data_IF_376589318164
#
_entry.id   IF_376589318164
#
_cell.length_a   1.000
_cell.length_b   1.000
_cell.length_c   1.000
_cell.angle_alpha   90.00
_cell.angle_beta   90.00
_cell.angle_gamma   90.00
#
_symmetry.space_group_name_H-M   'P 1'
#
loop_
_entity.id
_entity.type
_entity.pdbx_description
1 polymer ?
#
# COMPACT_ATOMS: atom_id res chain seq x y z
N UNK A 1 5.36 -7.88 -24.73
CA UNK A 1 4.27 -7.41 -24.99
C UNK A 1 3.53 -7.22 -23.46
N UNK A 2 2.61 -6.77 -22.83
CA UNK A 2 2.05 -6.83 -21.39
C UNK A 2 0.37 -7.37 -22.05
N UNK A 3 0.01 -8.29 -21.73
CA UNK A 3 -1.02 -8.85 -21.65
C UNK A 3 -2.32 -8.22 -21.43
N UNK A 4 -3.47 -6.98 -21.79
CA UNK A 4 -4.14 -6.09 -20.78
C UNK A 4 -5.11 -7.24 -20.89
N UNK A 5 -5.31 -7.32 -19.24
CA UNK A 5 -6.22 -8.41 -18.63
C UNK A 5 -7.84 -7.40 -18.39
N UNK A 6 -7.82 -6.43 -19.49
CA UNK A 6 -9.26 -5.48 -18.80
C UNK A 6 -10.44 -6.61 -19.36
N UNK A 7 -11.68 -6.44 -18.97
CA UNK A 7 -12.44 -6.91 -19.20
C UNK A 7 -13.34 -5.76 -20.54
N UNK A 8 -13.78 -6.12 -21.30
CA UNK A 8 -14.21 -5.95 -22.22
C UNK A 8 -16.07 -4.85 -22.03
N UNK A 9 -16.80 -5.55 -21.44
CA UNK A 9 -17.96 -5.41 -20.66
C UNK A 9 -17.96 -4.45 -19.16
N UNK A 10 -18.68 -3.76 -18.69
CA UNK A 10 -19.55 -3.52 -17.23
C UNK A 10 -18.24 -2.05 -17.28
N UNK A 11 -17.78 -2.02 -18.39
CA UNK A 11 -17.02 -0.95 -17.81
C UNK A 11 -17.30 0.20 -16.81
N UNK A 12 -16.72 0.71 -16.01
CA UNK A 12 -17.40 2.37 -15.31
C UNK A 12 -16.10 3.33 -15.65
N UNK A 13 -14.48 2.80 -16.42
CA UNK A 13 -13.87 3.25 -16.73
C UNK A 13 -13.74 4.23 -18.52
N UNK A 14 -13.58 5.12 -18.40
CA UNK A 14 -13.68 5.68 -20.08
C UNK A 14 -12.15 5.44 -19.94
N UNK A 15 -11.85 4.84 -21.10
CA UNK A 15 -10.89 4.07 -21.51
C UNK A 15 -10.13 5.92 -23.29
N UNK A 16 -11.15 6.77 -23.23
CA UNK A 16 -10.63 7.64 -24.07
C UNK A 16 -9.27 7.91 -23.70
N UNK A 17 -8.81 8.32 -22.43
CA UNK A 17 -8.27 9.19 -21.52
C UNK A 17 -6.96 8.31 -21.09
N UNK A 18 -6.01 7.98 -21.82
CA UNK A 18 -5.02 7.03 -21.54
C UNK A 18 -3.96 7.85 -20.41
N UNK A 19 -3.42 7.31 -19.25
CA UNK A 19 -2.76 7.79 -18.16
C UNK A 19 -1.26 6.74 -18.46
N UNK A 20 -0.07 7.72 -17.91
CA UNK A 20 0.96 7.00 -17.76
C UNK A 20 1.64 6.76 -16.30
N UNK A 21 1.84 5.69 -15.70
CA UNK A 21 2.38 5.58 -14.22
C UNK A 21 3.51 5.24 -14.18
N UNK A 22 4.52 5.52 -12.93
CA UNK A 22 5.47 4.15 -12.89
C UNK A 22 5.53 3.18 -11.85
N UNK A 23 5.77 2.10 -11.63
CA UNK A 23 5.57 1.03 -10.70
C UNK A 23 7.08 0.23 -10.64
N UNK A 24 7.62 0.94 -9.35
CA UNK A 24 9.30 -0.27 -8.97
C UNK A 24 10.05 0.59 -10.90
N UNK A 25 9.88 1.74 -11.22
CA UNK A 25 10.84 1.88 -12.23
C UNK A 25 10.26 1.68 -13.40
N UNK A 26 9.42 0.93 -13.65
CA UNK A 26 8.94 0.47 -14.89
C UNK A 26 7.72 1.15 -15.18
N UNK A 27 7.73 1.73 -16.08
CA UNK A 27 6.43 2.53 -16.75
C UNK A 27 5.72 1.43 -17.34
N UNK A 28 4.38 1.91 -16.86
CA UNK A 28 3.00 1.24 -17.46
C UNK A 28 1.41 2.11 -17.55
N UNK A 29 0.73 1.50 -18.14
CA UNK A 29 0.03 2.43 -18.28
C UNK A 29 -1.71 1.79 -17.96
N UNK A 30 -2.72 3.40 -17.80
CA UNK A 30 -3.88 3.06 -17.13
C UNK A 30 -4.96 3.71 -17.85
N UNK A 31 -5.64 3.86 -16.82
CA UNK A 31 -7.16 5.33 -17.71
C UNK A 31 -7.11 6.08 -16.66
N UNK A 32 -7.76 7.25 -16.97
CA UNK A 32 -8.24 8.15 -15.96
C UNK A 32 -9.47 7.45 -15.34
N UNK A 33 -9.81 7.52 -13.81
CA UNK A 33 -10.45 6.41 -13.29
C UNK A 33 -9.83 5.63 -12.30
N UNK A 34 -8.92 5.48 -13.26
CA UNK A 34 -8.54 4.07 -12.75
C UNK A 34 -7.33 4.29 -11.14
N UNK A 35 -7.96 2.94 -10.13
CA UNK A 35 -6.92 3.06 -8.85
C UNK A 35 -5.51 2.43 -9.59
N UNK A 36 -4.53 2.69 -8.43
CA UNK A 36 -2.97 2.20 -8.67
C UNK A 36 -3.20 0.21 -8.82
N UNK A 37 -4.59 -0.09 -8.19
CA UNK A 37 -4.58 -1.63 -8.15
C UNK A 37 -5.49 -2.11 -9.53
N UNK A 38 -6.09 -1.50 -9.31
CA UNK A 38 -6.48 -2.00 -11.43
C UNK A 38 -6.00 -1.46 -12.32
N UNK A 39 -4.72 -0.73 -12.55
CA UNK A 39 -4.12 -0.55 -13.57
C UNK A 39 -3.19 -1.50 -13.50
N UNK A 40 -2.49 -1.63 -11.94
CA UNK A 40 -1.93 -3.30 -11.61
C UNK A 40 -1.96 -4.33 -12.74
N UNK A 41 -3.27 -4.43 -12.01
CA UNK A 41 -3.41 -6.14 -12.26
C UNK A 41 -3.98 -5.93 -13.72
N UNK A 42 -4.46 -4.90 -14.29
CA UNK A 42 -5.23 -4.78 -15.75
C UNK A 42 -3.61 -5.38 -16.94
N UNK A 43 -2.20 -4.57 -16.16
CA UNK A 43 -0.89 -4.74 -16.65
C UNK A 43 -0.39 -6.20 -16.45
N UNK A 44 -1.43 -6.94 -15.64
CA UNK A 44 -0.84 -8.25 -15.48
C UNK A 44 0.28 -8.46 -14.27
N UNK A 45 0.48 -7.04 -13.27
CA UNK A 45 1.34 -7.31 -12.55
C UNK A 45 0.28 -7.49 -10.96
N UNK A 46 0.62 -8.59 -10.79
CA UNK A 46 0.20 -9.41 -9.22
C UNK A 46 0.63 -9.28 -8.09
N UNK A 47 2.18 -9.40 -8.51
CA UNK A 47 3.10 -9.02 -7.28
C UNK A 47 3.53 -7.85 -6.93
N UNK A 48 2.51 -7.02 -5.67
CA UNK A 48 3.14 -5.63 -5.72
C UNK A 48 3.95 -5.37 -3.84
N UNK A 49 3.93 -6.66 -2.87
CA UNK A 49 4.77 -6.01 -2.02
C UNK A 49 5.00 -7.92 -1.41
N UNK A 50 5.73 -7.41 0.06
CA UNK A 50 5.90 -8.40 0.41
C UNK A 50 5.36 -8.62 2.01
N UNK A 51 5.13 -9.85 2.18
CA UNK A 51 5.02 -9.95 4.38
C UNK A 51 5.62 -9.36 5.09
N UNK A 52 5.26 -8.64 5.80
CA UNK A 52 6.20 -8.00 7.01
C UNK A 52 7.20 -9.01 7.73
N UNK A 53 6.99 -9.95 8.42
CA UNK A 53 8.27 -10.97 8.93
C UNK A 53 8.78 -11.72 7.92
N UNK A 54 7.89 -12.67 7.14
CA UNK A 54 8.50 -13.87 6.36
C UNK A 54 8.63 -13.49 4.58
N UNK A 55 8.61 -11.97 4.27
CA UNK A 55 9.32 -11.61 2.88
C UNK A 55 8.12 -12.61 1.78
N UNK A 56 7.52 -13.23 2.13
CA UNK A 56 6.31 -14.28 1.06
C UNK A 56 5.50 -13.07 0.55
N UNK A 57 5.33 -13.56 -1.02
CA UNK A 57 5.08 -12.55 -1.96
C UNK A 57 3.38 -12.16 -1.46
N UNK A 58 3.15 -10.83 -2.11
CA UNK A 58 1.70 -10.29 -1.58
C UNK A 58 1.65 -9.98 -2.87
N UNK A 59 -0.11 -9.95 -3.45
CA UNK A 59 -0.82 -9.26 -4.33
C UNK A 59 -1.81 -8.59 -3.53
N UNK A 60 -2.91 -7.84 -4.78
CA UNK A 60 -3.83 -7.14 -4.23
C UNK A 60 -5.09 -7.87 -3.24
N UNK A 61 -5.58 -8.24 -2.72
CA UNK A 61 -6.76 -9.16 -2.01
C UNK A 61 -7.89 -8.66 -2.07
N UNK A 62 -8.40 -7.22 -2.03
CA UNK A 62 -9.78 -6.79 -2.21
C UNK A 62 -9.67 -5.60 -2.90
N UNK A 63 -10.91 -4.61 -3.19
CA UNK A 63 -11.27 -3.69 -4.06
C UNK A 63 -11.12 -2.28 -3.34
N UNK A 64 -11.18 -2.46 -2.23
CA UNK A 64 -11.48 -1.36 -1.23
C UNK A 64 -10.08 -0.43 -0.20
N UNK A 65 -10.83 0.00 0.70
CA UNK A 65 -9.50 0.54 1.67
C UNK A 65 -9.70 -0.58 2.90
N UNK A 66 -9.67 -1.81 2.71
CA UNK A 66 -9.84 -3.06 3.42
C UNK A 66 -8.76 -3.61 2.76
N UNK A 67 -7.87 -2.91 1.93
CA UNK A 67 -6.42 -4.05 1.17
C UNK A 67 -5.98 -3.98 2.34
N UNK A 68 -5.25 -5.19 2.38
CA UNK A 68 -4.00 -5.41 3.72
C UNK A 68 -2.81 -5.59 3.28
N UNK A 69 -2.40 -5.86 1.79
CA UNK A 69 -1.25 -6.48 1.05
C UNK A 69 -0.59 -5.30 0.04
N UNK A 70 -1.79 -4.72 -0.29
CA UNK A 70 -1.31 -3.97 -1.28
C UNK A 70 -0.73 -2.67 -0.84
N UNK A 71 0.57 -2.14 -0.29
CA UNK A 71 0.70 -1.13 0.51
C UNK A 71 1.82 -0.70 -0.56
N UNK A 72 2.06 0.38 -0.54
CA UNK A 72 3.11 1.49 -1.52
C UNK A 72 3.70 2.43 -0.92
N UNK A 73 4.52 2.82 -1.16
CA UNK A 73 5.21 3.75 -1.30
C UNK A 73 5.05 5.00 -2.17
N UNK A 74 4.36 6.14 -2.44
CA UNK A 74 4.38 7.22 -3.16
C UNK A 74 5.80 7.98 -3.31
N UNK A 75 6.02 8.54 -4.37
CA UNK A 75 6.83 9.68 -4.81
C UNK A 75 6.29 10.70 -5.63
N UNK A 76 6.10 11.73 -5.15
CA UNK A 76 5.58 12.96 -5.81
C UNK A 76 7.20 13.78 -6.17
N UNK A 77 7.05 14.99 -6.67
CA UNK A 77 8.37 15.70 -7.44
C UNK A 77 8.19 16.38 -5.93
N UNK A 78 7.97 16.83 -5.30
CA UNK A 78 8.11 17.20 -3.61
C UNK A 78 8.29 16.74 -2.38
N UNK A 79 7.34 15.63 -2.19
CA UNK A 79 7.06 14.98 -1.05
C UNK A 79 6.79 13.36 -1.41
N UNK A 80 7.09 12.69 -0.09
CA UNK A 80 6.84 10.99 -0.46
C UNK A 80 5.60 10.62 1.02
N UNK A 81 4.75 9.68 0.20
CA UNK A 81 3.74 9.27 1.13
C UNK A 81 3.85 7.29 1.16
N UNK A 82 4.30 7.19 2.61
CA UNK A 82 4.65 5.79 2.88
C UNK A 82 3.35 5.56 2.93
N UNK A 83 2.92 3.99 3.01
CA UNK A 83 2.26 3.07 3.40
C UNK A 83 0.80 3.39 2.70
N UNK A 84 0.32 4.18 1.23
CA UNK A 84 -0.73 3.91 0.85
C UNK A 84 -0.85 2.79 0.09
N UNK A 85 -2.63 2.41 0.19
CA UNK A 85 -2.94 1.39 -0.03
C UNK A 85 -3.34 1.37 -2.02
N UNK A 86 -3.15 0.93 -2.67
CA UNK A 86 -3.18 0.61 -4.24
C UNK A 86 -4.29 0.68 -4.75
N UNK A 87 -5.24 0.69 -3.87
CA UNK A 87 -6.91 0.58 -4.16
C UNK A 87 -7.31 1.90 -3.54
N UNK A 88 -6.64 2.77 -3.22
CA UNK A 88 -7.26 4.45 -2.65
C UNK A 88 -6.68 5.23 -3.63
N UNK A 89 -5.34 4.84 -4.19
CA UNK A 89 -4.55 5.55 -4.75
C UNK A 89 -5.00 6.15 -6.78
N UNK A 90 -5.78 6.80 -6.91
CA UNK A 90 -6.06 6.89 -8.37
C UNK A 90 -4.83 7.20 -8.86
N UNK A 91 -5.16 6.91 -10.10
CA UNK A 91 -3.50 6.98 -11.22
C UNK A 91 -3.58 7.92 -11.64
N UNK A 92 -2.39 8.59 -11.59
CA UNK A 92 -2.20 10.03 -12.63
C UNK A 92 -0.96 10.28 -13.44
N UNK A 93 -1.07 10.89 -14.47
CA UNK A 93 -0.25 11.46 -15.62
C UNK A 93 1.19 11.43 -14.97
N UNK A 94 2.13 10.52 -14.62
CA UNK A 94 4.02 10.69 -13.91
C UNK A 94 3.56 10.34 -12.35
N UNK A 95 2.48 9.89 -12.28
CA UNK A 95 2.54 8.73 -10.95
C UNK A 95 3.44 8.17 -10.84
N UNK A 96 4.31 7.87 -9.52
CA UNK A 96 5.73 7.21 -9.07
C UNK A 96 5.51 6.66 -8.13
N UNK A 97 4.99 4.97 -7.71
CA UNK A 97 5.04 4.40 -6.85
C UNK A 97 6.10 3.14 -6.76
N UNK A 98 6.39 2.83 -5.18
CA UNK A 98 7.10 1.68 -5.00
C UNK A 98 6.91 0.83 -3.85
N UNK A 99 7.27 -0.70 -4.49
CA UNK A 99 6.91 -1.33 -3.24
C UNK A 99 7.80 -1.49 -2.18
N UNK A 100 7.12 -1.88 -0.76
CA UNK A 100 7.28 -1.59 0.58
C UNK A 100 8.13 -3.01 0.78
N UNK A 101 8.77 -3.07 1.72
CA UNK A 101 9.54 -4.43 2.41
C UNK A 101 9.90 -4.99 1.72
N UNK A 102 10.81 -4.64 0.55
CA UNK A 102 11.78 -5.79 0.02
C UNK A 102 13.09 -5.26 -0.36
N UNK A 103 13.86 -6.10 -0.87
CA UNK A 103 15.56 -5.53 -1.12
C UNK A 103 15.69 -6.81 -1.89
N UNK A 104 16.72 -6.55 -2.77
CA UNK A 104 16.87 -5.45 -4.15
C UNK A 104 15.54 -5.75 -4.46
N UNK A 105 14.72 -5.66 -4.97
CA UNK A 105 13.49 -5.83 -5.69
C UNK A 105 12.60 -6.75 -5.06
N UNK A 106 10.98 -6.38 -5.33
CA UNK A 106 9.50 -7.32 -4.65
C UNK A 106 9.82 -8.41 -5.85
N UNK A 107 10.60 -8.99 -6.64
CA UNK A 107 10.18 -10.26 -7.72
C UNK A 107 11.55 -10.92 -6.57
N UNK A 108 12.96 -10.38 -6.45
CA UNK A 108 14.35 -11.00 -5.54
C UNK A 108 14.47 -10.54 -4.37
N UNK A 109 13.62 -10.97 -3.31
CA UNK A 109 13.53 -10.34 -1.91
C UNK A 109 14.96 -11.06 -1.26
N UNK A 110 15.92 -10.48 -0.54
CA UNK A 110 17.05 -11.55 0.43
C UNK A 110 16.41 -11.60 1.39
N UNK A 111 15.32 -10.67 1.72
CA UNK A 111 14.36 -10.98 3.04
C UNK A 111 13.86 -12.50 3.04
N UNK A 112 13.65 -12.69 1.77
CA UNK A 112 12.95 -14.35 1.66
C UNK A 112 13.17 -15.61 2.05
N UNK A 113 14.78 -14.92 2.79
CA UNK A 113 15.16 -16.40 3.75
C UNK A 113 14.59 -16.64 5.35
N UNK A 114 14.27 -15.27 5.25
CA UNK A 114 13.09 -15.27 6.80
C UNK A 114 11.79 -16.84 6.74
N UNK A 115 11.30 -16.53 5.59
CA UNK A 115 10.22 -17.82 5.67
C UNK A 115 11.24 -19.18 5.14
N UNK A 116 12.61 -19.38 5.11
CA UNK A 116 13.07 -20.83 5.15
C UNK A 116 13.19 -20.98 6.78
N UNK A 117 13.91 -19.85 7.45
CA UNK A 117 14.02 -19.76 8.69
C UNK A 117 12.55 -19.66 10.19
N UNK A 118 11.61 -20.06 9.25
CA UNK A 118 10.49 -19.88 9.84
C UNK A 118 10.14 -20.92 10.94
N UNK A 119 10.44 -21.81 10.95
CA UNK A 119 10.76 -22.94 12.36
C UNK A 119 10.99 -22.15 13.90
N UNK A 120 12.07 -21.52 13.25
CA UNK A 120 13.10 -20.97 14.08
C UNK A 120 12.02 -19.78 14.74
N UNK A 121 11.22 -19.00 14.42
CA UNK A 121 10.60 -17.51 14.61
C UNK A 121 9.57 -17.99 15.03
N UNK A 122 8.70 -18.22 15.84
CA UNK A 122 7.77 -18.70 16.37
C UNK A 122 6.99 -17.47 16.74
N UNK A 123 5.63 -17.45 17.12
CA UNK A 123 4.98 -16.33 17.43
C UNK A 123 5.59 -15.39 18.99
N UNK A 124 5.80 -14.14 18.59
CA UNK A 124 6.42 -13.75 19.54
C UNK A 124 7.74 -13.58 19.89
N UNK A 125 8.66 -13.96 19.14
CA UNK A 125 9.86 -14.17 19.55
C UNK A 125 10.53 -13.03 19.48
N UNK A 126 10.10 -11.73 19.31
CA UNK A 126 10.70 -10.58 19.05
C UNK A 126 10.74 -10.25 20.71
N UNK A 127 9.68 -10.30 21.08
CA UNK A 127 9.29 -9.93 22.45
C UNK A 127 10.43 -10.83 23.56
N UNK A 128 10.76 -12.03 23.30
CA UNK A 128 11.65 -12.88 24.45
C UNK A 128 13.15 -11.96 23.31
N UNK A 129 13.41 -11.67 22.39
CA UNK A 129 14.69 -11.75 21.96
C UNK A 129 15.32 -10.58 21.98
N UNK A 130 14.27 -9.59 22.00
CA UNK A 130 14.73 -8.06 21.38
C UNK A 130 14.63 -7.36 22.80
N UNK A 131 14.06 -8.00 23.87
CA UNK A 131 13.66 -6.73 25.20
C UNK A 131 15.10 -7.27 25.99
N UNK A 132 15.98 -8.31 26.09
CA UNK A 132 17.53 -8.27 26.48
C UNK A 132 18.28 -8.42 25.90
N UNK A 133 19.82 -7.79 26.25
CA UNK A 133 19.41 -6.34 27.27
C UNK A 133 18.61 -5.48 27.18
N UNK A 134 18.35 -4.56 27.76
CA UNK A 134 17.48 -3.45 27.96
C UNK A 134 18.24 -2.44 26.83
N UNK A 135 19.41 -2.06 27.65
CA UNK A 135 20.35 -0.70 26.96
C UNK A 135 20.46 -0.55 25.62
N UNK A 136 20.05 -1.80 25.03
CA UNK A 136 20.03 -1.83 23.36
C UNK A 136 18.77 -1.39 22.39
N UNK A 137 17.54 -1.38 23.71
CA UNK A 137 16.66 -1.08 22.91
C UNK A 137 16.24 0.01 21.37
N UNK A 138 17.40 0.89 21.94
CA UNK A 138 17.10 1.38 20.38
C UNK A 138 17.78 1.08 19.22
N UNK A 139 19.10 0.45 19.48
CA UNK A 139 19.61 -0.40 18.04
C UNK A 139 18.72 -1.44 17.54
N UNK A 140 18.35 -1.71 18.63
CA UNK A 140 16.84 -3.44 17.80
C UNK A 140 15.24 -2.94 17.66
N UNK A 141 15.71 -1.31 18.06
CA UNK A 141 14.14 -0.73 17.55
C UNK A 141 14.58 -0.35 16.04
N UNK A 142 15.63 0.58 15.95
CA UNK A 142 16.22 0.99 14.31
C UNK A 142 15.86 -0.18 13.63
N UNK A 143 16.66 -1.44 13.90
CA UNK A 143 16.78 -2.84 12.98
C UNK A 143 15.01 -3.72 12.66
N UNK A 144 14.16 -3.30 13.77
CA UNK A 144 12.86 -4.07 13.80
C UNK A 144 11.96 -3.34 13.03
N UNK A 145 12.27 -1.96 12.88
CA UNK A 145 11.38 -0.51 12.70
C UNK A 145 12.38 -0.69 10.91
N UNK A 146 13.15 -1.10 10.27
CA UNK A 146 13.57 -1.29 9.06
C UNK A 146 12.86 -2.55 8.44
N UNK A 147 12.95 -3.51 9.37
CA UNK A 147 13.01 -4.91 9.21
C UNK A 147 10.90 -4.92 8.58
N UNK A 148 10.38 -4.28 9.05
CA UNK A 148 9.19 -3.68 9.26
C UNK A 148 8.58 -2.75 7.73
N UNK A 149 9.21 -2.77 7.04
CA UNK A 149 8.76 -2.28 5.51
C UNK A 149 8.17 -1.17 5.83
N UNK A 150 8.17 -0.41 6.77
CA UNK A 150 6.60 0.69 7.03
C UNK A 150 7.07 1.73 6.23
N UNK A 151 7.41 2.02 4.97
CA UNK A 151 8.12 2.88 4.21
C UNK A 151 9.40 3.80 4.96
N UNK A 152 9.41 5.05 4.12
CA UNK A 152 10.37 6.42 4.12
C UNK A 152 9.28 7.95 4.62
N UNK A 153 9.53 8.05 5.81
CA UNK A 153 8.64 9.02 6.21
C UNK A 153 9.47 10.10 5.30
N UNK A 154 8.43 10.98 4.55
CA UNK A 154 8.69 12.53 4.24
C UNK A 154 9.91 13.07 4.91
N UNK A 155 10.49 13.88 3.92
CA UNK A 155 11.67 15.10 4.71
C UNK A 155 11.17 16.34 4.45
N UNK A 156 10.45 16.36 3.42
CA UNK A 156 10.32 17.92 3.26
C UNK A 156 8.50 17.66 4.05
N UNK A 157 8.45 19.43 3.95
CA UNK A 157 7.07 19.51 4.12
C UNK A 157 6.16 19.42 3.78
N UNK A 158 4.65 18.78 3.89
CA UNK A 158 3.69 19.30 3.13
C UNK A 158 3.03 20.44 2.35
N UNK A 159 3.33 20.01 1.32
CA UNK A 159 2.89 21.27 0.00
C UNK A 159 1.43 21.91 -0.31
N UNK A 160 0.78 20.79 0.37
CA UNK A 160 -1.04 20.87 0.37
C UNK A 160 -1.53 21.48 1.33
N UNK A 161 -2.27 22.89 0.82
CA UNK A 161 -3.09 23.79 1.83
C UNK A 161 -4.18 22.99 2.18
N UNK A 162 -4.40 22.31 3.31
CA UNK A 162 -6.05 21.96 3.91
C UNK A 162 -6.64 22.81 4.39
N UNK A 163 -7.69 23.33 3.84
CA UNK A 163 -9.46 23.94 4.36
C UNK A 163 -9.88 23.51 5.89
N UNK A 164 -9.78 24.25 5.94
CA UNK A 164 -10.34 24.14 8.02
C UNK A 164 -11.92 24.57 7.74
N UNK A 165 -12.78 23.34 7.43
CA UNK A 165 -13.96 24.48 8.10
C UNK A 165 -14.78 24.14 9.58
N UNK A 166 -15.79 24.57 9.51
CA UNK A 166 -16.34 24.66 10.86
C UNK A 166 -17.81 24.27 10.76
N UNK A 167 -18.41 22.81 11.33
CA UNK A 167 -19.59 22.39 10.89
C UNK A 167 -20.26 22.63 11.77
N UNK A 168 -21.60 23.16 12.04
CA UNK A 168 -22.88 23.19 12.69
C UNK A 168 -24.08 21.42 12.44
N UNK A 169 -24.05 20.80 13.21
CA UNK A 169 -24.33 19.66 12.94
C UNK A 169 -24.97 19.15 13.98
N UNK A 170 -26.35 18.23 14.23
CA UNK A 170 -26.80 17.69 15.29
C UNK A 170 -26.36 16.52 15.84
N UNK A 171 -25.80 15.43 14.35
CA UNK A 171 -25.28 14.69 14.64
C UNK A 171 -24.09 14.47 13.36
N UNK A 172 -22.59 14.10 14.21
CA UNK A 172 -21.74 13.93 13.12
C UNK A 172 -21.22 12.59 13.24
N UNK A 173 -21.18 12.02 11.88
CA UNK A 173 -21.22 10.07 11.87
C UNK A 173 -19.61 10.17 10.94
N UNK A 174 -18.48 10.08 11.75
CA UNK A 174 -16.99 9.63 11.38
C UNK A 174 -17.03 8.10 11.07
N UNK A 175 -16.89 7.95 9.77
CA UNK A 175 -16.19 6.62 9.22
C UNK A 175 -17.30 5.41 8.20
N UNK A 176 -16.71 4.69 7.73
CA UNK A 176 -17.52 3.98 6.74
C UNK A 176 -18.45 2.99 7.23
N UNK A 177 -19.19 3.21 8.46
CA UNK A 177 -19.98 2.42 9.16
C UNK A 177 -21.37 2.36 8.43
N UNK A 178 -21.72 3.10 7.75
CA UNK A 178 -22.99 3.38 7.09
C UNK A 178 -23.54 2.25 6.71
N UNK A 179 -23.29 1.42 5.57
CA UNK A 179 -23.63 0.48 4.75
C UNK A 179 -23.57 -1.07 5.58
N UNK A 180 -22.68 -1.13 6.75
CA UNK A 180 -22.90 -2.38 7.59
C UNK A 180 -23.66 -2.30 8.97
N UNK A 181 -24.32 -1.01 8.60
CA UNK A 181 -25.28 -0.71 10.31
C UNK A 181 -26.82 -0.65 9.79
N UNK A 182 -27.70 -1.64 10.13
CA UNK A 182 -28.90 -1.47 9.79
C UNK A 182 -29.91 0.04 10.26
N UNK A 183 -29.86 0.66 9.58
CA UNK A 183 -30.89 1.83 10.66
C UNK A 183 -31.87 1.25 10.94
N UNK A 184 -32.53 2.16 11.94
CA UNK A 184 -33.70 1.81 12.88
C UNK A 184 -34.68 1.87 11.93
N UNK A 185 -34.64 2.75 10.65
CA UNK A 185 -35.41 3.27 9.61
C UNK A 185 -35.71 2.17 8.76
N UNK A 186 -35.15 0.79 8.44
CA UNK A 186 -34.98 0.47 7.09
C UNK A 186 -35.88 -1.09 8.01
N UNK A 187 -36.44 -1.39 8.82
CA UNK A 187 -36.87 -2.26 9.24
C UNK A 187 -38.97 -1.53 9.53
#
# INVERSE_FOLDING_TARGET
MTKNLRFKTGKIIDETYRVSFKFNGKTYYGYEGDTLASALIANGVHLVGRSFKYHRPRGIYTAGSEEPNGIVQLETKEYTEPNRRVTEVQIYDGLKAFSQNNWPSVKFDAGAINDLLSPFFPAGFYYKTFMWPPKFWKAYEFFIRHAAGLGKSPKKDDPHKYEHFHYHCDVLIVGCLLYTSPSPRDS
#
